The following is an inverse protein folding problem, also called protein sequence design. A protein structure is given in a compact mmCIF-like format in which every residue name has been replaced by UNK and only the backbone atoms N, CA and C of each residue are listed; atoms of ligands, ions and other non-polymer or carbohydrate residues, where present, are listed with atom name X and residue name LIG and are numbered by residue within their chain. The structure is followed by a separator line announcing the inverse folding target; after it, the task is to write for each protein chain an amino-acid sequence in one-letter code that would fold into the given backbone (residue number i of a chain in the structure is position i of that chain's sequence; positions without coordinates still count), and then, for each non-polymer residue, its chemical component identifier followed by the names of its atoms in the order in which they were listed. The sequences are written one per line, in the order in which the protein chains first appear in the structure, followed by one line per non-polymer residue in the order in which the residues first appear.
data_IF_387259454921
#
_entry.id   IF_387259454921
#
_cell.length_a   1.000
_cell.length_b   1.000
_cell.length_c   1.000
_cell.angle_alpha   90.00
_cell.angle_beta   90.00
_cell.angle_gamma   90.00
#
_symmetry.space_group_name_H-M   'P 1'
#
loop_
_entity.id
_entity.type
_entity.pdbx_description
1 polymer ?
#
# COMPACT_ATOMS: atom_id res chain seq x y z
N UNK A 1 21.24 8.92 24.91
CA UNK A 1 21.53 8.41 23.63
C UNK A 1 21.73 8.68 22.49
N UNK A 2 22.51 9.42 21.64
CA UNK A 2 22.15 10.54 20.52
C UNK A 2 21.94 10.01 19.30
N UNK A 3 21.51 8.81 18.95
CA UNK A 3 21.12 8.12 17.92
C UNK A 3 22.03 8.47 16.98
N UNK A 4 23.37 9.02 16.62
CA UNK A 4 24.57 8.72 16.01
C UNK A 4 24.66 8.08 14.86
N UNK A 5 24.08 7.46 13.92
CA UNK A 5 24.35 6.25 12.87
C UNK A 5 26.05 6.33 11.91
N UNK A 6 26.60 7.52 12.52
CA UNK A 6 27.99 7.74 12.03
C UNK A 6 27.77 8.19 10.83
N UNK A 7 29.08 8.50 10.38
CA UNK A 7 29.58 9.35 8.68
C UNK A 7 29.07 8.15 7.83
N UNK A 8 29.05 8.57 6.50
CA UNK A 8 28.75 7.69 5.20
C UNK A 8 30.71 7.99 4.88
N UNK A 9 31.49 7.26 4.88
CA UNK A 9 32.68 6.71 4.12
C UNK A 9 32.85 7.06 2.72
N UNK A 10 31.67 6.33 1.87
CA UNK A 10 31.69 6.90 0.78
C UNK A 10 31.06 8.84 0.39
N UNK A 11 30.36 9.09 1.18
CA UNK A 11 29.78 10.24 0.60
C UNK A 11 30.72 11.20 1.71
N UNK A 12 31.53 11.98 1.57
CA UNK A 12 32.57 12.51 2.68
C UNK A 12 31.25 13.78 2.96
N UNK A 13 31.71 13.80 4.45
CA UNK A 13 31.10 15.35 5.04
C UNK A 13 29.45 15.30 5.08
N UNK A 14 28.88 13.97 5.01
CA UNK A 14 27.20 13.69 5.27
C UNK A 14 27.52 12.58 6.24
N UNK A 15 26.51 12.60 7.24
CA UNK A 15 26.35 11.43 7.92
C UNK A 15 24.75 10.76 7.53
N UNK A 16 24.80 9.44 8.52
CA UNK A 16 23.84 8.57 7.95
C UNK A 16 22.28 9.19 8.35
N UNK A 17 22.64 9.91 9.17
CA UNK A 17 21.25 10.54 9.71
C UNK A 17 21.18 11.95 9.33
N UNK A 18 21.79 12.66 7.94
CA UNK A 18 21.64 13.82 7.03
C UNK A 18 20.89 12.68 5.89
N UNK A 19 21.62 11.37 5.40
CA UNK A 19 21.07 10.99 4.25
C UNK A 19 19.48 10.28 4.64
N UNK A 20 19.16 10.00 5.77
CA UNK A 20 17.72 9.75 6.05
C UNK A 20 17.02 10.32 6.55
N UNK A 21 17.52 11.65 7.14
CA UNK A 21 16.74 12.97 6.98
C UNK A 21 15.99 13.91 5.68
N UNK A 22 17.11 13.86 4.71
CA UNK A 22 16.63 13.85 3.63
C UNK A 22 16.03 13.01 2.96
N UNK A 23 16.05 11.72 2.94
CA UNK A 23 15.51 11.01 1.70
C UNK A 23 14.26 10.03 2.41
N UNK A 24 13.89 10.17 3.56
CA UNK A 24 13.31 8.97 4.33
C UNK A 24 12.20 10.14 3.92
N UNK A 25 11.73 11.30 4.18
CA UNK A 25 10.34 11.86 3.73
C UNK A 25 10.00 12.03 2.44
N UNK A 26 11.26 11.60 1.19
CA UNK A 26 10.43 10.98 -0.06
C UNK A 26 9.87 9.92 -0.03
N UNK A 27 10.61 8.68 0.59
CA UNK A 27 9.75 6.95 0.31
C UNK A 27 8.21 7.36 1.33
N UNK A 28 8.65 7.95 2.36
CA UNK A 28 7.43 7.97 3.11
C UNK A 28 6.26 8.23 2.82
N UNK A 29 6.25 9.58 1.91
CA UNK A 29 5.47 10.00 1.12
C UNK A 29 4.49 9.17 0.05
N UNK A 30 5.58 8.64 -1.17
CA UNK A 30 5.32 7.89 -1.96
C UNK A 30 4.57 6.60 -0.75
N UNK A 31 4.87 6.24 -0.25
CA UNK A 31 4.19 4.87 0.60
C UNK A 31 3.15 5.51 1.32
N UNK A 32 2.82 6.45 1.58
CA UNK A 32 1.34 6.99 2.36
C UNK A 32 0.37 7.40 0.92
N UNK A 33 0.68 7.95 -0.32
CA UNK A 33 0.05 7.87 -1.40
C UNK A 33 -0.25 6.85 -2.19
N UNK A 34 0.78 5.79 -2.15
CA UNK A 34 0.64 4.60 -2.50
C UNK A 34 -0.16 3.45 -1.81
N UNK A 35 -0.34 3.85 -0.17
CA UNK A 35 -1.59 3.09 0.55
C UNK A 35 -2.94 3.85 -0.17
N UNK A 36 -3.12 5.45 0.31
CA UNK A 36 -4.05 5.77 -0.32
C UNK A 36 -4.89 5.50 -1.46
N UNK A 37 -4.51 5.28 -2.33
CA UNK A 37 -4.24 4.56 -3.63
C UNK A 37 -5.03 3.59 -3.59
N UNK A 38 -4.27 2.57 -2.93
CA UNK A 38 -4.64 0.56 -2.70
C UNK A 38 -6.06 0.64 -2.08
N UNK A 39 -5.87 1.25 -0.80
CA UNK A 39 -7.40 1.45 -0.26
C UNK A 39 -8.34 1.76 -0.72
N UNK A 40 -8.40 3.44 -1.10
CA UNK A 40 -9.60 3.57 -1.88
C UNK A 40 -9.80 2.57 -2.99
N UNK A 41 -8.77 2.52 -4.30
CA UNK A 41 -9.08 1.86 -5.36
C UNK A 41 -9.73 0.59 -5.25
N UNK A 42 -9.15 -0.24 -3.78
CA UNK A 42 -9.07 -1.67 -3.90
C UNK A 42 -10.25 -1.72 -3.49
N UNK A 43 -11.23 -0.89 -2.42
CA UNK A 43 -12.15 -0.60 -1.72
C UNK A 43 -13.49 -0.56 -3.05
N UNK A 44 -13.08 0.33 -3.60
CA UNK A 44 -13.76 0.80 -4.74
C UNK A 44 -14.58 -0.60 -5.45
N UNK A 45 -13.10 -0.50 -6.57
CA UNK A 45 -13.20 -1.84 -7.53
C UNK A 45 -13.81 -3.21 -6.45
N UNK A 46 -13.39 -3.88 -5.55
CA UNK A 46 -14.02 -4.79 -4.49
C UNK A 46 -15.88 -4.94 -4.57
N UNK A 47 -16.22 -3.23 -4.03
CA UNK A 47 -17.77 -3.49 -3.78
C UNK A 47 -18.31 -3.01 -5.36
N UNK A 48 -17.74 -2.52 -5.98
CA UNK A 48 -18.71 -2.90 -7.75
C UNK A 48 -18.47 -3.79 -8.01
N UNK A 49 -17.74 -5.10 -8.03
CA UNK A 49 -17.79 -6.40 -8.49
C UNK A 49 -18.76 -7.29 -7.41
N UNK A 50 -18.67 -6.64 -6.46
CA UNK A 50 -19.30 -7.31 -5.57
C UNK A 50 -21.33 -7.20 -6.07
N UNK A 51 -21.19 -5.88 -6.08
CA UNK A 51 -22.66 -5.37 -6.51
C UNK A 51 -23.19 -6.11 -7.70
N UNK A 52 -22.02 -6.40 -8.36
CA UNK A 52 -22.72 -7.07 -10.44
C UNK A 52 -22.06 -8.24 -10.18
N UNK A 53 -22.57 -9.25 -9.47
CA UNK A 53 -21.89 -10.73 -9.40
C UNK A 53 -22.14 -11.34 -11.14
N UNK A 54 -21.50 -12.33 -11.30
CA UNK A 54 -21.42 -12.75 -12.78
C UNK A 54 -21.55 -12.03 -13.94
N UNK A 55 -21.18 -10.42 -13.89
CA UNK A 55 -21.29 -10.01 -15.08
C UNK A 55 -20.11 -9.35 -15.37
N UNK A 56 -20.08 -9.21 -16.67
CA UNK A 56 -18.60 -8.47 -17.24
C UNK A 56 -17.85 -7.72 -16.95
N UNK A 57 -18.23 -6.53 -16.01
CA UNK A 57 -17.45 -6.08 -14.56
C UNK A 57 -16.91 -6.73 -13.68
N UNK A 58 -17.54 -7.66 -13.49
CA UNK A 58 -17.02 -8.67 -12.54
C UNK A 58 -15.71 -9.69 -12.68
N UNK A 59 -16.19 -10.05 -13.77
CA UNK A 59 -15.21 -10.63 -14.66
C UNK A 59 -14.09 -10.24 -15.02
N UNK A 60 -13.79 -9.23 -15.34
CA UNK A 60 -13.03 -8.08 -15.61
C UNK A 60 -12.28 -7.63 -14.76
N UNK A 61 -12.83 -7.07 -13.21
CA UNK A 61 -12.35 -6.60 -12.21
C UNK A 61 -11.73 -8.18 -11.72
N UNK A 62 -12.05 -9.33 -12.16
CA UNK A 62 -11.08 -10.32 -10.86
C UNK A 62 -10.16 -10.61 -12.03
N UNK A 63 -10.26 -10.39 -13.36
CA UNK A 63 -9.23 -10.99 -14.01
C UNK A 63 -8.35 -10.02 -13.63
N UNK A 64 -8.45 -8.84 -13.79
CA UNK A 64 -7.11 -7.39 -13.13
C UNK A 64 -6.42 -8.03 -12.20
N UNK A 65 -7.88 -8.13 -10.94
CA UNK A 65 -6.85 -8.26 -9.82
C UNK A 65 -5.80 -9.41 -9.46
N UNK A 66 -6.60 -10.35 -10.50
CA UNK A 66 -5.68 -11.53 -10.49
C UNK A 66 -4.07 -11.12 -10.85
N UNK A 67 -4.00 -10.73 -11.83
CA UNK A 67 -2.95 -10.36 -12.92
C UNK A 67 -2.22 -9.49 -11.80
N UNK A 68 -2.89 -8.24 -11.31
CA UNK A 68 -2.18 -7.22 -10.34
C UNK A 68 -1.42 -8.02 -9.08
N UNK A 69 -1.80 -9.33 -8.95
CA UNK A 69 -1.43 -9.96 -7.51
C UNK A 69 -0.16 -10.86 -8.09
N UNK A 70 -0.44 -11.36 -9.22
CA UNK A 70 0.67 -12.26 -10.28
C UNK A 70 1.52 -11.49 -10.79
N UNK A 71 1.30 -10.20 -10.81
CA UNK A 71 2.48 -9.90 -11.99
C UNK A 71 3.60 -8.72 -10.77
N UNK A 72 4.58 -9.49 -11.14
CA UNK A 72 5.57 -8.39 -10.35
C UNK A 72 5.65 -7.01 -9.87
N UNK A 73 5.66 -6.14 -9.56
CA UNK A 73 5.31 -4.89 -8.98
C UNK A 73 6.62 -4.06 -10.22
N UNK A 74 7.50 -4.21 -10.51
CA UNK A 74 8.51 -3.84 -11.03
C UNK A 74 8.40 -4.13 -12.82
N UNK A 75 7.49 -5.16 -13.02
CA UNK A 75 6.83 -5.54 -14.55
C UNK A 75 6.11 -4.05 -14.70
N UNK A 76 5.13 -4.07 -13.62
CA UNK A 76 3.98 -3.38 -13.71
C UNK A 76 4.67 -1.88 -13.76
N UNK A 77 5.75 -1.73 -12.98
CA UNK A 77 6.35 -0.35 -13.33
C UNK A 77 7.26 -0.07 -14.99
N UNK A 78 7.37 -0.75 -15.40
CA UNK A 78 8.82 -1.04 -16.63
C UNK A 78 7.32 -0.57 -17.77
N UNK A 79 6.12 -1.03 -17.52
CA UNK A 79 4.90 -1.27 -18.49
C UNK A 79 4.62 -0.20 -18.18
N UNK A 80 4.17 0.61 -17.28
CA UNK A 80 3.54 1.64 -17.25
C UNK A 80 4.82 3.03 -17.71
N UNK A 81 6.54 2.56 -17.38
CA UNK A 81 7.09 3.44 -18.26
C UNK A 81 6.64 3.68 -19.35
N UNK A 82 6.51 2.49 -20.10
CA UNK A 82 7.14 2.40 -21.15
C UNK A 82 5.67 3.20 -22.31
N UNK A 83 4.19 2.56 -21.94
CA UNK A 83 3.22 2.81 -22.44
C UNK A 83 2.79 3.95 -22.20
N UNK A 84 2.96 4.47 -20.66
CA UNK A 84 2.08 5.79 -20.65
C UNK A 84 3.36 6.91 -20.25
N UNK A 85 4.37 6.56 -20.39
CA UNK A 85 5.42 7.67 -20.63
C UNK A 85 6.57 7.86 -21.57
N UNK A 86 7.01 6.69 -22.36
CA UNK A 86 7.37 6.91 -24.08
C UNK A 86 6.03 6.56 -24.80
N UNK A 87 5.65 5.94 -24.90
CA UNK A 87 4.41 6.05 -26.15
C UNK A 87 3.48 7.19 -26.50
N UNK A 88 2.53 7.33 -25.11
CA UNK A 88 1.54 8.23 -24.87
C UNK A 88 2.16 9.39 -24.53
N UNK A 89 3.37 9.21 -24.28
CA UNK A 89 4.09 10.72 -23.56
C UNK A 89 3.07 11.30 -22.62
N UNK A 90 1.93 11.19 -21.90
CA UNK A 90 1.20 11.78 -21.19
C UNK A 90 1.95 12.55 -19.74
N UNK A 91 2.83 11.22 -18.70
CA UNK A 91 2.94 11.59 -17.57
C UNK A 91 5.08 11.47 -17.79
N UNK A 92 5.82 12.27 -16.99
CA UNK A 92 6.97 12.14 -16.55
C UNK A 92 7.46 10.40 -16.32
N UNK A 93 8.31 10.37 -16.71
CA UNK A 93 8.48 9.03 -15.94
C UNK A 93 9.49 8.87 -15.11
N UNK A 94 10.41 9.76 -14.37
CA UNK A 94 11.48 10.07 -14.04
C UNK A 94 11.61 11.06 -13.19
N UNK A 95 12.26 11.37 -12.27
CA UNK A 95 12.60 12.24 -10.97
C UNK A 95 11.21 12.80 -10.62
N UNK A 96 11.63 13.49 -8.97
CA UNK A 96 10.74 13.51 -8.07
C UNK A 96 10.36 15.28 -7.89
N UNK A 97 9.81 15.64 -9.00
CA UNK A 97 9.76 17.25 -9.21
C UNK A 97 8.58 18.34 -8.93
N UNK A 98 7.23 16.88 -8.75
CA UNK A 98 5.86 17.49 -8.78
C UNK A 98 4.73 16.47 -9.17
N UNK A 99 3.19 16.98 -8.83
CA UNK A 99 2.58 15.83 -8.64
C UNK A 99 2.52 14.90 -10.05
N UNK A 100 3.05 15.55 -10.87
CA UNK A 100 3.06 14.38 -11.62
C UNK A 100 3.99 13.11 -12.44
N UNK A 101 4.72 13.64 -11.31
CA UNK A 101 5.73 12.62 -11.54
C UNK A 101 5.33 11.70 -10.33
N UNK A 102 4.57 11.78 -9.76
CA UNK A 102 3.98 10.87 -8.17
C UNK A 102 3.16 9.69 -8.84
N UNK A 103 2.37 10.27 -9.91
CA UNK A 103 1.19 9.16 -10.75
C UNK A 103 1.90 7.95 -11.19
N UNK A 104 2.83 8.03 -12.10
CA UNK A 104 3.35 6.23 -11.99
C UNK A 104 3.81 5.66 -11.16
N UNK A 105 4.30 6.32 -10.35
CA UNK A 105 5.13 5.34 -9.03
C UNK A 105 4.34 5.04 -8.01
N UNK A 106 3.31 6.12 -8.10
CA UNK A 106 2.29 5.39 -6.94
C UNK A 106 1.39 4.58 -6.98
N UNK A 107 0.61 4.17 -8.58
CA UNK A 107 -0.09 3.56 -9.35
C UNK A 107 0.85 2.15 -9.39
N UNK A 108 2.14 2.23 -9.63
CA UNK A 108 3.39 1.51 -9.57
C UNK A 108 2.70 0.15 -8.27
N UNK A 109 3.19 1.14 -7.15
CA UNK A 109 3.55 0.64 -5.61
C UNK A 109 2.08 0.07 -5.50
N UNK A 110 0.89 0.95 -6.01
CA UNK A 110 -0.40 1.04 -5.00
C UNK A 110 -1.01 -0.28 -5.98
N UNK A 111 -0.77 -0.90 -7.15
CA UNK A 111 -1.55 -2.45 -7.77
C UNK A 111 -1.72 -3.37 -7.26
N UNK A 112 -0.16 -3.91 -6.99
CA UNK A 112 -0.63 -5.07 -6.45
C UNK A 112 -1.38 -4.58 -4.96
N UNK A 113 -1.12 -4.40 -3.98
CA UNK A 113 -1.97 -4.05 -2.85
C UNK A 113 -3.86 -3.80 -3.49
N UNK A 114 -3.88 -3.01 -4.04
CA UNK A 114 -5.20 -2.47 -4.20
C UNK A 114 -5.92 -3.80 -5.52
N UNK A 115 -5.60 -4.44 -6.07
CA UNK A 115 -5.76 -6.14 -6.33
C UNK A 115 -5.94 -7.41 -5.21
N UNK A 116 -5.17 -7.20 -4.10
CA UNK A 116 -5.43 -7.65 -3.46
C UNK A 116 -6.60 -7.45 -2.15
N UNK A 117 -6.64 -5.72 -2.07
CA UNK A 117 -7.74 -5.64 -1.08
C UNK A 117 -9.14 -5.05 -1.76
N UNK A 118 -9.36 -5.30 -3.38
CA UNK A 118 -10.11 -5.48 -4.29
C UNK A 118 -11.05 -6.79 -3.99
N UNK A 119 -9.95 -8.34 -4.02
CA UNK A 119 -9.94 -9.09 -3.56
C UNK A 119 -10.35 -9.66 -2.39
N UNK A 120 -10.12 -8.59 -1.36
CA UNK A 120 -10.88 -9.26 0.24
C UNK A 120 -12.39 -8.57 0.60
N UNK A 121 -12.01 -7.22 -0.22
CA UNK A 121 -13.64 -6.50 0.28
C UNK A 121 -14.60 -7.27 -0.51
N UNK A 122 -14.04 -7.83 -1.94
CA UNK A 122 -15.47 -8.35 -2.56
C UNK A 122 -15.36 -9.96 -1.54
N UNK A 123 -14.38 -9.78 -1.27
CA UNK A 123 -15.12 -11.76 -0.28
C UNK A 123 -15.94 -11.40 0.78
N UNK A 124 -15.53 -10.32 1.28
CA UNK A 124 -16.58 -9.95 3.13
C UNK A 124 -17.56 -9.44 2.12
N UNK A 125 -17.97 -8.67 1.53
CA UNK A 125 -19.08 -9.14 0.74
C UNK A 125 -20.25 -9.48 0.15
N UNK A 126 -19.76 -10.47 -0.42
CA UNK A 126 -20.28 -11.74 -0.90
C UNK A 126 -20.83 -12.46 0.31
N UNK A 127 -20.03 -12.69 1.30
CA UNK A 127 -20.51 -13.30 2.72
C UNK A 127 -21.57 -12.46 3.52
N UNK A 128 -21.28 -11.01 3.19
CA UNK A 128 -22.30 -10.56 4.11
C UNK A 128 -23.55 -9.94 3.40
N UNK A 129 -23.58 -10.01 1.95
CA UNK A 129 -24.99 -10.51 1.40
C UNK A 129 -25.52 -11.43 1.58
N UNK A 130 -25.00 -13.03 2.18
CA UNK A 130 -25.93 -14.31 2.49
C UNK A 130 -26.04 -13.66 4.32
N UNK A 131 -26.19 -12.77 4.72
CA UNK A 131 -26.89 -12.88 6.29
C UNK A 131 -28.57 -12.57 5.78
N UNK A 132 -28.85 -12.53 6.97
CA UNK A 132 -30.48 -12.29 7.16
C UNK A 132 -30.90 -11.07 7.01
N UNK A 133 -30.59 -10.02 7.82
CA UNK A 133 -30.56 -8.57 7.92
C UNK A 133 -30.30 -8.27 6.86
N UNK A 134 -29.40 -8.54 6.05
CA UNK A 134 -29.30 -7.81 4.22
C UNK A 134 -30.75 -8.37 3.41
N UNK A 135 -31.29 -9.30 4.02
CA UNK A 135 -32.43 -9.95 3.16
C UNK A 135 -33.53 -9.20 3.69
N UNK A 136 -33.41 -8.91 4.91
CA UNK A 136 -34.67 -7.78 5.81
C UNK A 136 -34.57 -6.54 5.25
N UNK A 137 -33.19 -6.21 4.95
CA UNK A 137 -33.18 -4.69 4.42
C UNK A 137 -33.75 -4.74 2.57
N UNK A 138 -33.35 -5.81 1.78
CA UNK A 138 -34.36 -5.63 0.69
C UNK A 138 -35.16 -5.91 0.56
N UNK A 139 -36.17 -6.84 1.38
CA UNK A 139 -37.40 -6.62 1.78
C UNK A 139 -38.10 -5.34 2.20
N UNK A 140 -37.43 -5.03 2.80
CA UNK A 140 -37.53 -3.35 3.20
C UNK A 140 -38.26 -1.98 1.90
N UNK A 141 -37.38 -2.82 0.59
CA UNK A 141 -37.23 -2.01 -0.77
C UNK A 141 -36.22 -1.04 -0.16
N UNK A 142 -35.30 -1.05 0.49
CA UNK A 142 -33.61 -0.61 0.37
C UNK A 142 -32.95 -0.74 -1.08
N UNK A 143 -32.48 0.62 -1.64
CA UNK A 143 -31.96 0.12 -3.04
C UNK A 143 -30.51 -0.30 -2.75
N UNK A 144 -29.48 -1.08 -3.19
CA UNK A 144 -28.44 -1.82 -3.03
C UNK A 144 -27.23 -0.51 -2.92
N UNK A 145 -27.34 0.77 -3.46
CA UNK A 145 -26.11 1.88 -2.33
C UNK A 145 -26.73 1.83 -1.53
N UNK A 146 -27.59 2.01 -1.05
CA UNK A 146 -27.87 2.27 0.49
C UNK A 146 -27.47 0.72 1.09
N UNK A 147 -28.36 -0.16 1.12
CA UNK A 147 -27.67 -1.62 1.45
C UNK A 147 -26.17 -1.91 1.31
N UNK A 148 -25.05 -1.28 0.44
CA UNK A 148 -23.63 -1.30 0.14
C UNK A 148 -23.24 -0.93 1.30
N UNK A 149 -23.59 0.61 1.54
CA UNK A 149 -23.01 1.69 2.30
C UNK A 149 -23.10 1.78 3.86
N UNK A 150 -24.10 1.53 4.15
CA UNK A 150 -25.29 1.64 5.19
C UNK A 150 -25.37 0.42 5.97
N UNK A 151 -25.22 -0.91 5.18
CA UNK A 151 -25.40 -2.28 6.16
C UNK A 151 -24.35 -3.34 5.46
N UNK A 152 -24.27 -3.08 4.24
CA UNK A 152 -22.44 -4.25 4.01
C UNK A 152 -21.07 -4.05 4.60
N UNK A 153 -21.10 -2.59 4.23
CA UNK A 153 -19.45 -2.25 3.52
C UNK A 153 -18.57 -2.36 5.00
N UNK A 154 -19.13 -1.93 6.30
CA UNK A 154 -18.60 -1.97 7.76
C UNK A 154 -18.31 -3.32 7.93
N UNK A 155 -19.28 -4.31 7.35
CA UNK A 155 -18.85 -5.63 7.99
C UNK A 155 -17.69 -6.18 6.82
N UNK A 156 -17.98 -6.04 5.91
CA UNK A 156 -17.08 -6.65 4.83
C UNK A 156 -15.49 -6.06 4.61
N UNK A 157 -15.28 -5.22 5.21
CA UNK A 157 -13.77 -4.30 5.51
C UNK A 157 -13.14 -4.71 6.44
N UNK A 158 -13.72 -5.61 7.57
CA UNK A 158 -12.81 -6.28 8.69
C UNK A 158 -11.45 -7.24 8.22
N UNK A 159 -11.59 -7.70 6.88
CA UNK A 159 -10.22 -8.39 6.37
C UNK A 159 -9.23 -7.15 5.71
N UNK A 160 -9.67 -6.24 5.31
CA UNK A 160 -9.25 -5.05 4.39
C UNK A 160 -8.14 -4.17 5.55
N UNK A 161 -9.23 -3.70 6.89
CA UNK A 161 -8.17 -3.58 8.12
C UNK A 161 -6.95 -4.24 8.93
N UNK A 162 -7.33 -5.28 9.02
CA UNK A 162 -6.53 -6.44 9.35
C UNK A 162 -5.09 -6.22 8.39
N UNK A 163 -5.62 -6.36 7.44
CA UNK A 163 -4.37 -5.83 6.23
C UNK A 163 -3.64 -4.94 6.09
N UNK A 164 -4.52 -3.40 6.14
CA UNK A 164 -3.78 -2.26 5.91
C UNK A 164 -2.71 -1.99 7.07
N UNK A 165 -2.82 -2.78 7.74
CA UNK A 165 -1.91 -2.20 9.19
C UNK A 165 -0.15 -2.94 8.57
N UNK A 166 -0.28 -4.11 8.66
CA UNK A 166 1.50 -4.27 7.90
C UNK A 166 1.67 -3.81 7.01
N UNK A 167 0.68 -3.78 5.88
CA UNK A 167 0.68 -2.75 4.60
C UNK A 167 1.08 -1.58 4.98
N UNK A 168 0.62 -0.76 5.81
CA UNK A 168 0.95 0.55 5.71
C UNK A 168 2.77 0.58 6.31
N UNK A 169 2.83 -0.12 7.64
CA UNK A 169 4.48 -0.23 7.73
C UNK A 169 5.79 -0.65 6.42
N UNK A 170 5.03 -1.58 5.17
CA UNK A 170 5.77 -2.40 4.92
C UNK A 170 6.01 -1.24 3.39
N UNK A 171 4.76 -0.05 2.79
CA UNK A 171 4.99 0.79 1.79
C UNK A 171 5.73 2.04 2.65
N UNK A 172 5.58 2.07 3.55
CA UNK A 172 6.36 3.39 4.91
C UNK A 172 8.02 3.46 4.40
N UNK A 173 8.39 2.24 4.43
CA UNK A 173 9.76 1.54 4.66
C UNK A 173 10.50 1.91 3.73
N UNK A 174 8.94 2.45 2.56
CA UNK A 174 10.09 2.55 0.72
C UNK A 174 10.00 1.56 0.33
N UNK A 175 10.23 1.66 -1.29
CA UNK A 175 10.28 0.43 -2.18
C UNK A 175 11.79 0.89 -3.47
N UNK A 176 12.60 0.30 -2.82
CA UNK A 176 14.16 0.15 -3.59
C UNK A 176 14.06 0.28 -5.10
N UNK A 177 12.83 -0.96 -5.45
CA UNK A 177 12.34 -1.08 -6.66
C UNK A 177 11.57 0.42 -7.40
N UNK A 178 10.80 0.59 -6.54
CA UNK A 178 9.73 1.59 -7.62
C UNK A 178 10.90 2.73 -7.58
N UNK A 179 11.78 3.30 -6.36
CA UNK A 179 12.29 4.43 -6.38
C UNK A 179 13.30 4.64 -7.44
N UNK A 180 14.15 2.64 -7.46
CA UNK A 180 14.93 3.18 -8.76
C UNK A 180 14.22 3.09 -10.46
N UNK A 181 13.31 3.04 -10.57
CA UNK A 181 12.82 2.72 -11.92
C UNK A 181 12.54 4.23 -12.18
N UNK A 182 12.12 4.77 -11.23
CA UNK A 182 11.52 6.45 -11.33
C UNK A 182 12.06 7.47 -11.06
N UNK A 183 13.80 6.68 -10.76
CA UNK A 183 14.52 7.74 -9.92
C UNK A 183 14.40 8.60 -8.90
N UNK A 184 13.32 8.67 -8.16
CA UNK A 184 12.94 8.84 -7.11
C UNK A 184 13.95 9.03 -6.09
N UNK A 185 14.67 10.28 -5.01
CA UNK A 185 15.55 10.43 -4.58
C UNK A 185 15.10 9.79 -2.99
N UNK A 186 14.51 8.54 -2.89
CA UNK A 186 14.32 7.49 -1.75
C UNK A 186 15.36 7.03 -0.73
N UNK A 187 15.26 6.68 0.20
CA UNK A 187 16.29 6.12 0.95
C UNK A 187 16.51 4.54 0.24
N UNK A 188 15.60 3.54 -0.31
CA UNK A 188 15.75 2.60 -1.26
C UNK A 188 16.87 2.37 -2.09
N UNK A 189 17.47 3.95 -2.50
CA UNK A 189 18.28 3.82 -3.85
C UNK A 189 19.74 4.02 -2.97
N UNK A 190 20.24 4.91 -1.52
CA UNK A 190 20.77 4.72 -0.70
C UNK A 190 21.29 3.76 -0.20
N UNK A 191 20.69 2.52 0.30
CA UNK A 191 20.53 1.17 0.80
C UNK A 191 21.25 0.18 -0.64
N UNK A 192 20.97 0.61 -1.64
CA UNK A 192 21.29 -0.69 -2.41
C UNK A 192 22.92 0.15 -3.25
N UNK A 193 22.88 1.36 -3.36
CA UNK A 193 23.96 1.63 -4.03
C UNK A 193 24.96 1.75 -2.69
N UNK A 194 25.08 1.92 -1.34
CA UNK A 194 26.20 1.22 -0.18
C UNK A 194 26.61 -0.05 -0.54
N UNK A 195 25.81 -1.05 -0.97
CA UNK A 195 26.17 -1.95 -1.19
C UNK A 195 27.32 -2.26 -1.99
N UNK A 196 27.02 -1.26 -3.05
CA UNK A 196 27.83 -1.68 -4.25
C UNK A 196 29.40 -0.83 -4.23
N UNK A 197 28.96 0.43 -3.12
CA UNK A 197 30.58 1.62 -2.96
C UNK A 197 31.16 0.71 -1.42
N UNK A 198 30.17 -0.37 -0.59
CA UNK A 198 31.28 -1.37 0.34
C UNK A 198 30.70 0.13 1.40
N UNK A 199 29.83 0.83 1.61
CA UNK A 199 29.68 1.58 3.01
C UNK A 199 28.72 0.72 4.00
N UNK A 200 29.81 0.44 4.29
CA UNK A 200 29.21 -0.07 5.87
C UNK A 200 27.97 0.46 6.77
N UNK A 201 28.50 1.58 7.20
CA UNK A 201 28.24 2.63 7.86
C UNK A 201 26.55 2.67 7.24
N UNK A 202 26.55 3.07 5.90
CA UNK A 202 25.24 3.22 5.34
C UNK A 202 24.34 2.15 5.16
N UNK A 203 25.22 0.99 4.75
CA UNK A 203 24.69 -0.15 5.63
C UNK A 203 23.38 -0.31 6.76
N UNK A 204 24.91 -0.72 7.47
CA UNK A 204 24.27 -0.52 9.37
C UNK A 204 23.32 -0.08 9.78
N UNK A 205 23.25 1.44 9.91
CA UNK A 205 22.31 2.84 9.83
C UNK A 205 21.45 2.74 9.37
N UNK A 206 20.86 2.55 7.89
CA UNK A 206 19.86 2.06 6.90
C UNK A 206 19.06 1.23 7.43
N UNK A 207 19.55 0.05 7.97
CA UNK A 207 18.97 -1.47 8.28
C UNK A 207 18.59 -1.20 9.61
N UNK A 208 19.32 -0.33 10.52
CA UNK A 208 18.62 -0.09 12.07
C UNK A 208 17.67 0.61 11.94
N UNK A 209 17.87 2.08 11.25
CA UNK A 209 16.38 2.40 11.05
C UNK A 209 14.77 1.64 10.60
N UNK A 210 15.20 1.20 9.05
CA UNK A 210 14.19 0.31 9.10
C UNK A 210 13.81 -0.37 9.64
N UNK A 211 14.52 -1.06 10.60
CA UNK A 211 13.61 -2.33 11.38
C UNK A 211 13.40 -1.47 12.37
N UNK A 212 13.81 -0.23 12.72
CA UNK A 212 13.56 0.31 14.23
C UNK A 212 11.60 1.27 13.48
N UNK A 213 11.77 1.65 12.24
CA UNK A 213 10.84 1.82 11.99
C UNK A 213 9.24 1.13 11.70
N UNK A 214 9.60 -0.15 11.41
CA UNK A 214 8.81 -1.13 11.09
C UNK A 214 8.59 -2.00 12.59
N UNK A 215 9.07 -1.71 13.17
CA UNK A 215 9.13 -2.32 14.97
C UNK A 215 8.13 -1.42 15.16
N UNK A 216 8.29 -0.05 15.56
CA UNK A 216 7.14 1.02 15.79
C UNK A 216 6.56 1.02 14.67
N UNK A 217 5.91 0.81 13.57
CA UNK A 217 4.77 1.12 12.90
C UNK A 217 3.75 0.27 12.95
N UNK A 218 4.64 -1.18 13.36
CA UNK A 218 3.96 -2.39 13.85
C UNK A 218 3.21 -2.60 15.19
N UNK A 219 3.92 -1.98 15.91
CA UNK A 219 3.31 -1.71 17.62
C UNK A 219 1.96 -0.51 17.34
N UNK A 220 2.30 0.13 16.78
CA UNK A 220 1.11 1.64 16.87
C UNK A 220 -0.34 1.07 15.97
N UNK A 221 0.01 -0.16 14.81
CA UNK A 221 -0.73 -0.95 14.41
C UNK A 221 -1.74 -1.44 15.00
N UNK A 222 -1.13 -2.68 15.86
CA UNK A 222 -1.36 -3.64 16.75
C UNK A 222 -2.50 -2.85 17.68
N UNK A 223 -1.83 -1.24 18.13
CA UNK A 223 -2.49 -0.74 19.21
C UNK A 223 -4.00 0.03 18.69
N UNK A 224 -3.77 0.49 17.39
CA UNK A 224 -4.71 0.88 16.79
C UNK A 224 -5.88 -0.35 16.63
N UNK A 225 -5.27 -1.74 16.34
CA UNK A 225 -6.54 -2.98 15.68
C UNK A 225 -7.76 -2.67 16.64
N UNK A 226 -7.21 -3.02 18.08
CA UNK A 226 -8.66 -3.08 18.89
C UNK A 226 -9.41 -1.89 19.32
N UNK A 227 -8.81 -0.75 18.41
CA UNK A 227 -10.03 -0.12 18.31
C UNK A 227 -10.89 -0.18 16.84
N UNK A 228 -10.49 -0.30 16.11
CA UNK A 228 -10.75 -0.82 14.54
C UNK A 228 -11.66 -1.73 14.68
N UNK A 229 -11.30 -2.79 15.66
CA UNK A 229 -11.87 -4.49 14.93
C UNK A 229 -11.99 -4.56 16.97
N UNK A 230 -13.53 -3.85 17.39
CA UNK A 230 -13.79 -4.51 19.15
C UNK A 230 -14.25 -5.68 18.46
N UNK A 231 -13.82 -7.05 17.82
CA UNK A 231 -14.88 -8.44 18.60
C UNK A 231 -13.95 -8.84 18.71
N UNK A 232 -12.41 -8.84 18.55
CA UNK A 232 -10.62 -8.52 18.83
C UNK A 232 -10.75 -9.28 20.36
N UNK A 233 -11.57 -7.92 21.12
CA UNK A 233 -11.31 -8.10 22.54
C UNK A 233 -12.97 -9.12 23.13
N UNK A 234 -13.45 -9.10 22.33
CA UNK A 234 -14.42 -10.35 22.66
C UNK A 234 -13.75 -11.65 22.91
N UNK A 235 -12.68 -12.31 22.03
CA UNK A 235 -12.34 -13.52 21.95
C UNK A 235 -11.02 -13.28 23.03
N UNK A 236 -10.32 -12.46 23.45
CA UNK A 236 -9.27 -12.28 24.50
C UNK A 236 -10.13 -12.27 26.09
N UNK A 237 -11.82 -11.81 25.90
CA UNK A 237 -12.24 -12.32 27.43
C UNK A 237 -12.63 -13.63 27.61
N UNK A 238 -12.37 -14.30 26.58
CA UNK A 238 -13.27 -15.92 26.56
C UNK A 238 -11.81 -17.10 26.38
N UNK A 239 -10.79 -16.60 26.36
CA UNK A 239 -9.22 -17.05 26.47
C UNK A 239 -8.43 -16.96 27.62
#
# INVERSE_FOLDING_TARGET
VTGDLGPSYKYEGRSVNDIIGESFPVSAQLGLLALCVAVVGGIAAGAISAMRPNGIIYYAITFISTLGISVPTFIIGAVLVYVVGFELGWLPVAMWRGPSYMILPVLTLAAQPMAFIARLTRSGLLDVYQQEYIRTARAKGLGAWNILIRHALGNAILPVITYIGPLAASLLTGSFIVETIFAIPGLGQYFVTSIYNRDYTVILGVTVFYSTLIVVLNIIVDMIYPIIDPRVTTEKERA
#
